data_IF_364428832461
#
_entry.id   IF_364428832461
#
_cell.length_a   1.000
_cell.length_b   1.000
_cell.length_c   1.000
_cell.angle_alpha   90.00
_cell.angle_beta   90.00
_cell.angle_gamma   90.00
#
_symmetry.space_group_name_H-M   'P 1'
#
loop_
_entity.id
_entity.type
_entity.pdbx_description
1 polymer ?
#
# COMPACT_ATOMS: atom_id res chain seq x y z
N UNK A 1 28.13 4.16 18.58
CA UNK A 1 26.53 3.71 18.68
C UNK A 1 25.75 3.28 17.65
N UNK A 2 25.60 2.07 17.34
CA UNK A 2 25.01 2.17 16.18
C UNK A 2 23.63 3.10 15.21
N UNK A 3 23.79 4.16 14.77
CA UNK A 3 23.20 4.75 13.97
C UNK A 3 22.46 3.92 12.93
N UNK A 4 21.43 4.26 12.45
CA UNK A 4 20.84 3.39 11.14
C UNK A 4 20.39 2.29 10.60
N UNK A 5 20.13 1.42 11.51
CA UNK A 5 19.34 0.37 11.29
C UNK A 5 17.61 0.31 11.29
N UNK A 6 17.61 0.79 10.04
CA UNK A 6 15.59 0.23 9.86
C UNK A 6 16.10 -0.82 9.02
N UNK A 7 15.48 -1.76 9.98
CA UNK A 7 14.81 -3.28 10.00
C UNK A 7 13.70 -3.25 8.64
N UNK A 8 13.44 -3.67 7.17
CA UNK A 8 12.74 -3.44 6.65
C UNK A 8 11.27 -4.59 7.50
N UNK A 9 10.12 -3.48 7.39
CA UNK A 9 8.57 -4.60 7.81
C UNK A 9 8.47 -5.23 6.73
N UNK A 10 7.29 -6.42 7.30
CA UNK A 10 6.26 -7.40 6.63
C UNK A 10 5.42 -6.48 6.23
N UNK A 11 5.50 -6.73 5.07
CA UNK A 11 4.45 -5.98 3.86
C UNK A 11 2.72 -6.64 4.70
N UNK A 12 1.68 -6.03 4.20
CA UNK A 12 0.56 -6.15 4.27
C UNK A 12 0.18 -6.70 2.76
N UNK A 13 -0.50 -7.73 2.98
CA UNK A 13 -1.31 -8.49 1.85
C UNK A 13 -2.65 -9.36 2.04
N UNK A 14 -3.44 -9.03 1.88
CA UNK A 14 -4.96 -9.07 1.39
C UNK A 14 -5.89 -9.79 -0.01
N UNK A 15 -6.60 -10.72 -0.05
CA UNK A 15 -7.62 -10.44 -1.63
C UNK A 15 -8.54 -9.84 -0.59
N UNK A 16 -9.28 -8.76 -1.79
CA UNK A 16 -10.80 -8.45 -1.46
C UNK A 16 -11.45 -8.81 -2.42
N UNK A 17 -12.86 -8.89 -1.75
CA UNK A 17 -13.88 -10.13 -2.52
C UNK A 17 -15.03 -8.42 -2.83
N UNK A 18 -14.94 -7.66 -4.07
CA UNK A 18 -16.14 -7.11 -4.10
C UNK A 18 -16.89 -6.92 -5.19
N UNK A 19 -18.45 -7.62 -5.15
CA UNK A 19 -18.83 -8.35 -6.34
C UNK A 19 -18.48 -9.42 -6.41
N UNK A 20 -18.45 -9.42 -8.07
CA UNK A 20 -17.89 -10.53 -8.09
C UNK A 20 -16.62 -10.92 -8.75
N UNK A 21 -15.97 -9.60 -8.75
CA UNK A 21 -13.97 -9.58 -8.84
C UNK A 21 -13.19 -9.72 -7.29
N UNK A 22 -12.30 -10.37 -7.60
CA UNK A 22 -11.11 -9.96 -6.33
C UNK A 22 -10.37 -9.25 -6.63
N UNK A 23 -9.56 -8.50 -6.16
CA UNK A 23 -8.66 -7.52 -5.43
C UNK A 23 -7.65 -8.08 -4.85
N UNK A 24 -6.49 -7.81 -5.31
CA UNK A 24 -5.35 -7.90 -4.50
C UNK A 24 -4.44 -6.50 -4.14
N UNK A 25 -4.33 -6.76 -2.91
CA UNK A 25 -3.51 -5.18 -2.21
C UNK A 25 -2.53 -5.91 -1.17
N UNK A 26 -1.74 -5.19 -1.87
CA UNK A 26 0.00 -5.25 -1.24
C UNK A 26 -0.01 -4.77 -0.91
N UNK A 27 0.99 -4.02 0.51
CA UNK A 27 1.94 -2.63 0.72
C UNK A 27 3.02 -3.17 1.39
N UNK A 28 4.07 -2.53 0.60
CA UNK A 28 5.59 -2.64 1.24
C UNK A 28 6.27 -1.96 1.87
N UNK A 29 7.23 -1.29 2.44
CA UNK A 29 8.33 -0.73 3.03
C UNK A 29 9.39 -0.83 2.67
N UNK A 30 9.96 0.35 1.29
CA UNK A 30 11.17 0.37 1.29
C UNK A 30 12.43 0.28 1.39
N UNK A 31 12.35 0.68 2.61
CA UNK A 31 13.39 0.25 3.57
C UNK A 31 14.56 1.89 3.80
N UNK A 32 15.51 2.02 4.17
CA UNK A 32 16.56 3.21 4.34
C UNK A 32 16.56 3.57 2.97
N UNK A 33 17.07 2.96 1.50
CA UNK A 33 17.53 2.92 0.51
C UNK A 33 16.56 3.68 -0.56
N UNK A 34 14.98 3.32 0.22
CA UNK A 34 14.15 3.80 -1.30
C UNK A 34 13.25 4.07 -0.05
N UNK A 35 12.87 5.71 0.48
CA UNK A 35 12.37 5.60 1.71
C UNK A 35 11.22 5.79 1.56
N UNK A 36 10.31 5.00 0.97
CA UNK A 36 8.80 4.68 0.56
C UNK A 36 7.67 3.82 1.12
N UNK A 37 6.81 4.22 1.40
CA UNK A 37 5.81 3.04 1.63
C UNK A 37 4.83 2.81 0.09
N UNK A 38 4.98 1.54 -0.13
CA UNK A 38 3.99 1.43 -1.15
C UNK A 38 2.92 0.57 -1.01
N UNK A 39 1.98 1.34 -1.78
CA UNK A 39 0.32 0.04 -1.79
C UNK A 39 0.32 0.00 -3.02
N UNK A 40 -0.01 -1.31 -3.78
CA UNK A 40 -0.04 -1.49 -5.05
C UNK A 40 -1.74 -2.40 -5.19
N UNK A 41 -2.42 -1.90 -5.93
CA UNK A 41 -4.03 -2.92 -6.41
C UNK A 41 -3.76 -3.54 -7.28
N UNK A 42 -4.14 -4.77 -7.19
CA UNK A 42 -4.03 -5.55 -8.48
C UNK A 42 -5.35 -5.84 -8.48
N UNK A 43 -5.82 -6.42 -9.87
CA UNK A 43 -7.28 -6.84 -10.41
C UNK A 43 -6.53 -8.14 -11.83
N UNK A 44 -6.78 -9.10 -11.52
CA UNK A 44 -6.50 -9.93 -12.95
C UNK A 44 -4.75 -10.02 -12.88
N UNK A 45 -3.78 -9.91 -12.06
CA UNK A 45 -2.55 -9.88 -12.29
C UNK A 45 -1.98 -8.24 -12.67
N UNK A 46 -2.92 -7.81 -13.36
CA UNK A 46 -2.44 -6.42 -13.55
C UNK A 46 -2.52 -5.11 -12.19
N UNK A 47 -1.59 -4.33 -12.90
CA UNK A 47 -1.69 -2.67 -11.27
C UNK A 47 -2.77 -2.22 -11.91
N UNK A 48 -3.62 -1.71 -10.82
CA UNK A 48 -4.71 -1.00 -11.29
C UNK A 48 -4.39 0.41 -10.52
N UNK A 49 -4.18 0.60 -9.64
CA UNK A 49 -3.33 1.89 -8.11
C UNK A 49 -2.27 1.43 -7.59
N UNK A 50 -1.53 2.59 -7.70
CA UNK A 50 -0.58 2.30 -6.92
C UNK A 50 -0.50 3.91 -6.11
N UNK A 51 -0.74 3.67 -4.83
CA UNK A 51 -0.05 4.85 -3.78
C UNK A 51 1.28 4.64 -3.00
N UNK A 52 2.33 5.64 -3.03
CA UNK A 52 4.01 5.86 -2.65
C UNK A 52 3.56 7.12 -1.81
N UNK A 53 3.68 7.02 -0.72
CA UNK A 53 4.24 7.93 0.19
C UNK A 53 5.49 7.99 0.81
N UNK A 54 6.75 9.16 0.60
CA UNK A 54 7.74 9.09 1.41
C UNK A 54 7.97 9.24 2.96
N UNK A 55 8.26 8.48 3.67
CA UNK A 55 8.94 9.08 4.77
C UNK A 55 10.52 9.72 5.05
N UNK A 56 10.87 9.89 3.93
CA UNK A 56 12.42 10.75 4.01
C UNK A 56 12.67 11.58 5.26
N UNK A 57 11.64 12.36 5.57
CA UNK A 57 11.70 13.34 6.55
C UNK A 57 11.43 12.98 8.61
N UNK A 58 11.19 11.56 8.58
CA UNK A 58 11.14 10.85 9.84
C UNK A 58 12.87 9.82 9.68
N UNK A 59 13.30 9.64 8.73
CA UNK A 59 14.55 8.91 8.56
C UNK A 59 15.64 9.42 10.01
N UNK A 60 15.31 10.83 10.14
CA UNK A 60 16.54 10.82 11.95
C UNK A 60 15.43 11.16 13.12
N UNK A 61 14.86 10.05 12.59
CA UNK A 61 14.26 9.60 14.38
C UNK A 61 14.76 8.32 14.12
N UNK A 62 15.19 7.39 13.60
CA UNK A 62 15.90 6.05 13.78
C UNK A 62 15.23 5.18 14.32
N UNK A 63 15.55 4.38 14.38
CA UNK A 63 15.22 2.95 15.34
C UNK A 63 13.98 2.43 15.28
N UNK A 64 13.37 2.32 16.45
CA UNK A 64 11.81 2.16 16.93
C UNK A 64 11.06 3.32 16.68
N UNK A 65 11.12 4.36 16.91
CA UNK A 65 10.70 5.61 16.10
C UNK A 65 10.03 5.44 15.09
N UNK A 66 11.20 5.04 14.09
CA UNK A 66 11.31 5.35 12.83
C UNK A 66 9.90 3.71 12.25
N UNK A 67 10.08 2.82 12.64
CA UNK A 67 9.86 1.84 12.48
C UNK A 67 8.19 2.12 12.77
N UNK A 68 7.46 2.31 14.15
CA UNK A 68 6.41 2.60 14.58
C UNK A 68 6.02 3.90 13.40
N UNK A 69 6.80 4.89 12.98
CA UNK A 69 5.90 5.68 11.97
C UNK A 69 5.76 4.93 10.40
N UNK A 70 6.95 4.29 10.23
CA UNK A 70 6.46 3.44 8.61
C UNK A 70 5.57 2.44 9.07
N UNK A 71 5.28 1.55 9.96
CA UNK A 71 4.35 0.79 10.44
C UNK A 71 2.82 1.48 10.24
N UNK A 72 2.62 3.06 10.83
CA UNK A 72 1.51 3.37 10.87
C UNK A 72 1.01 4.21 9.33
N UNK A 73 1.96 4.60 8.85
CA UNK A 73 1.91 4.57 7.48
C UNK A 73 1.54 3.68 6.70
N UNK A 74 2.16 2.28 6.64
CA UNK A 74 1.38 0.87 6.10
C UNK A 74 0.86 0.83 6.08
N UNK A 75 -0.07 0.67 7.40
CA UNK A 75 -1.78 0.93 7.76
C UNK A 75 -2.77 1.33 6.85
N UNK A 76 -1.95 2.51 7.73
CA UNK A 76 -3.12 3.72 6.62
C UNK A 76 -3.27 3.51 5.65
N UNK A 77 -2.20 3.52 4.48
CA UNK A 77 -2.40 3.32 3.49
C UNK A 77 -2.80 1.92 3.05
N UNK A 78 -2.72 0.84 3.50
CA UNK A 78 -3.32 -0.05 3.43
C UNK A 78 -5.16 -0.51 3.43
N UNK A 79 -5.15 0.50 4.29
CA UNK A 79 -6.70 0.81 4.68
C UNK A 79 -7.65 1.70 3.61
N UNK A 80 -6.83 2.71 3.11
CA UNK A 80 -7.26 3.81 2.35
C UNK A 80 -7.72 2.76 1.50
N UNK A 81 -6.69 1.93 0.75
CA UNK A 81 -6.53 1.15 -0.74
C UNK A 81 -7.76 0.28 -0.21
N UNK A 82 -8.07 -0.38 0.58
CA UNK A 82 -8.90 -1.59 0.80
C UNK A 82 -10.66 -0.93 0.83
N UNK A 83 -10.10 0.34 1.48
CA UNK A 83 -12.03 1.67 1.61
C UNK A 83 -11.84 1.70 -0.31
N UNK A 84 -11.18 2.19 -0.70
CA UNK A 84 -11.28 2.80 -2.42
C UNK A 84 -11.90 1.41 -3.29
N UNK A 85 -11.33 0.17 -3.07
CA UNK A 85 -12.12 -0.82 -3.68
C UNK A 85 -13.32 -1.32 -2.59
N UNK A 86 -13.48 -1.20 -1.43
CA UNK A 86 -15.44 -1.42 -0.80
C UNK A 86 -15.71 -0.23 -1.21
N UNK A 87 -15.63 0.56 -1.75
CA UNK A 87 -16.47 2.32 -2.37
C UNK A 87 -17.32 1.60 -3.38
N UNK A 88 -16.31 0.58 -4.65
CA UNK A 88 -16.77 0.73 -5.59
C UNK A 88 -16.03 1.71 -6.38
N UNK A 89 -14.58 1.96 -5.95
CA UNK A 89 -13.79 3.69 -6.74
C UNK A 89 -13.71 3.45 -7.82
N UNK A 90 -13.49 1.68 -7.98
CA UNK A 90 -12.48 1.44 -9.63
C UNK A 90 -13.46 0.63 -10.58
N UNK A 91 -15.03 0.84 -9.98
CA UNK A 91 -15.80 0.34 -10.87
C UNK A 91 -15.96 1.03 -12.21
N UNK A 92 -16.42 2.49 -12.00
CA UNK A 92 -16.59 3.15 -12.81
C UNK A 92 -15.83 3.25 -14.16
N UNK A 93 -14.53 2.93 -14.02
CA UNK A 93 -13.50 2.99 -15.03
C UNK A 93 -13.45 2.15 -16.26
N UNK A 94 -14.33 0.90 -15.41
CA UNK A 94 -14.10 -0.66 -16.38
C UNK A 94 -15.61 -1.34 -16.33
N UNK A 95 -16.34 0.02 -16.55
CA UNK A 95 -17.82 -0.99 -17.30
C UNK A 95 -18.32 -0.38 -18.86
N UNK A 96 -17.03 0.09 -19.18
CA UNK A 96 -17.16 0.48 -20.96
C UNK A 96 -17.39 -0.55 -21.99
N UNK A 97 -18.03 -1.85 -21.69
CA UNK A 97 -18.29 -2.80 -22.24
C UNK A 97 -19.22 -3.95 -22.37
N UNK A 98 -20.27 -3.81 -22.07
CA UNK A 98 -21.43 -4.26 -23.12
C UNK A 98 -22.38 -3.96 -23.08
N UNK A 99 -22.94 -3.09 -24.04
CA UNK A 99 -24.22 -3.33 -25.14
C UNK A 99 -24.52 -3.87 -26.25
N UNK A 100 -24.13 -4.72 -26.16
CA UNK A 100 -24.83 -5.42 -27.67
C UNK A 100 -25.61 -6.83 -27.35
#
# INVERSE_FOLDING_TARGET
MSKDTHTILTGYNHNIKYRDKVYHVQTEDGGITNPFVRTSLFFEGMVVDVIKVSYEEYLGEGGEALKEKVRELMKKQHLIMIKRVMSGYYEDSRDGGDES
#
